data_IF_941708665269
#
_entry.id   IF_941708665269
#
_cell.length_a   1.000
_cell.length_b   1.000
_cell.length_c   1.000
_cell.angle_alpha   90.00
_cell.angle_beta   90.00
_cell.angle_gamma   90.00
#
_symmetry.space_group_name_H-M   'P 1'
#
loop_
_entity.id
_entity.type
_entity.pdbx_description
1 polymer ?
#
# COMPACT_ATOMS: atom_id res chain seq x y z
N UNK A 1 38.34 -1.86 24.91
CA UNK A 1 37.32 -0.94 23.90
C UNK A 1 37.55 -1.70 22.51
N UNK A 2 36.01 -1.80 22.29
CA UNK A 2 36.03 -3.16 21.11
C UNK A 2 34.28 -2.13 20.60
N UNK A 3 34.56 -1.74 19.17
CA UNK A 3 33.47 -0.44 19.09
C UNK A 3 32.08 -1.54 18.66
N UNK A 4 31.32 -0.73 18.84
CA UNK A 4 30.04 -0.61 18.73
C UNK A 4 29.79 0.15 17.45
N UNK A 5 30.10 -1.31 16.12
CA UNK A 5 30.01 0.06 15.07
C UNK A 5 28.18 0.18 15.18
N UNK A 6 27.91 1.47 15.26
CA UNK A 6 26.62 2.35 14.89
C UNK A 6 26.48 2.06 13.47
N UNK A 7 25.88 1.49 12.76
CA UNK A 7 25.26 1.32 11.61
C UNK A 7 25.02 2.80 11.39
N UNK A 8 25.60 3.63 10.45
CA UNK A 8 24.85 4.88 9.82
C UNK A 8 23.58 4.40 9.01
N UNK A 9 22.51 4.90 9.36
CA UNK A 9 21.22 4.62 8.71
C UNK A 9 20.93 5.59 7.38
N UNK A 10 21.60 5.19 6.15
CA UNK A 10 21.36 5.85 4.70
C UNK A 10 20.04 5.82 4.21
N UNK A 11 19.36 6.25 4.75
CA UNK A 11 17.21 7.32 4.11
C UNK A 11 18.15 7.54 2.85
N UNK A 12 17.34 7.92 2.50
CA UNK A 12 16.83 8.44 1.24
C UNK A 12 15.86 10.10 1.68
N UNK A 13 16.31 11.12 0.96
CA UNK A 13 14.97 12.54 1.40
C UNK A 13 14.77 12.81 0.39
N UNK A 14 14.82 13.33 -0.61
CA UNK A 14 14.43 13.76 -1.51
C UNK A 14 13.67 12.91 -3.26
N UNK A 15 13.10 13.37 -4.10
CA UNK A 15 12.32 12.41 -5.33
C UNK A 15 13.72 12.02 -6.32
N UNK A 16 14.97 12.97 -6.16
CA UNK A 16 16.42 12.90 -6.90
C UNK A 16 17.22 11.42 -6.52
N UNK A 17 17.02 11.49 -4.96
CA UNK A 17 17.67 10.54 -4.15
C UNK A 17 16.73 8.50 -4.83
N UNK A 18 15.32 9.09 -4.61
CA UNK A 18 14.53 8.13 -4.80
C UNK A 18 14.66 7.66 -6.44
N UNK A 19 14.50 8.53 -7.20
CA UNK A 19 14.37 7.89 -8.39
C UNK A 19 16.12 7.59 -8.97
N UNK A 20 17.19 7.97 -8.95
CA UNK A 20 18.38 7.55 -8.97
C UNK A 20 18.10 6.35 -8.48
N UNK A 21 17.96 5.92 -7.39
CA UNK A 21 17.88 4.38 -6.90
C UNK A 21 16.87 3.90 -7.77
N UNK A 22 16.09 4.29 -8.09
CA UNK A 22 15.32 3.15 -9.16
C UNK A 22 15.98 3.18 -10.44
N UNK A 23 16.65 3.94 -11.03
CA UNK A 23 17.56 3.98 -11.96
C UNK A 23 18.62 2.75 -12.09
N UNK A 24 19.12 2.40 -10.94
CA UNK A 24 19.87 0.82 -10.71
C UNK A 24 19.95 0.15 -11.19
N UNK A 25 20.30 -0.35 -11.95
CA UNK A 25 20.28 -1.83 -12.48
C UNK A 25 20.37 -3.12 -11.89
N UNK A 26 19.23 -3.34 -11.14
CA UNK A 26 18.83 -4.58 -10.52
C UNK A 26 18.34 -5.55 -11.33
N UNK A 27 18.17 -7.28 -10.78
CA UNK A 27 18.01 -8.52 -11.49
C UNK A 27 16.36 -8.49 -11.48
N UNK A 28 15.43 -8.53 -12.78
CA UNK A 28 14.40 -9.07 -13.27
C UNK A 28 13.66 -9.28 -11.70
N UNK A 29 12.60 -9.02 -11.02
CA UNK A 29 11.73 -9.34 -10.27
C UNK A 29 12.94 -8.96 -8.42
N UNK A 30 13.79 -8.69 -8.59
CA UNK A 30 14.19 -8.52 -7.47
C UNK A 30 13.65 -7.04 -6.83
N UNK A 31 14.24 -7.39 -5.65
CA UNK A 31 13.02 -5.75 -4.36
C UNK A 31 14.11 -4.79 -4.26
N UNK A 32 13.31 -3.60 -4.84
CA UNK A 32 14.18 -2.20 -4.29
C UNK A 32 13.86 -2.56 -3.18
N UNK A 33 14.06 -1.77 -2.30
CA UNK A 33 13.80 -1.23 -0.77
C UNK A 33 14.55 0.07 -0.86
N UNK A 34 13.49 0.97 -0.41
CA UNK A 34 14.19 2.44 -0.36
C UNK A 34 13.17 2.90 1.33
N UNK A 35 14.60 2.80 2.04
CA UNK A 35 14.63 3.73 3.14
C UNK A 35 14.47 4.71 3.09
N UNK A 36 12.77 5.79 3.55
CA UNK A 36 12.45 7.08 3.76
C UNK A 36 12.44 7.65 5.09
N UNK A 37 13.27 8.82 5.48
CA UNK A 37 13.60 9.15 6.99
C UNK A 37 12.71 10.46 7.21
N UNK A 38 12.29 10.54 8.36
CA UNK A 38 11.56 11.15 9.28
C UNK A 38 12.17 12.76 8.56
N UNK A 39 11.87 13.50 8.05
CA UNK A 39 11.52 15.31 8.18
C UNK A 39 10.47 16.19 8.05
N UNK A 40 9.35 15.12 8.08
CA UNK A 40 7.70 15.92 7.75
C UNK A 40 7.65 17.12 6.67
N UNK A 41 8.41 16.76 5.68
CA UNK A 41 8.45 17.43 4.27
C UNK A 41 7.63 16.70 3.32
N UNK A 42 6.75 16.99 2.64
CA UNK A 42 6.88 16.40 1.41
C UNK A 42 7.36 15.96 0.31
N UNK A 43 7.48 14.73 0.17
CA UNK A 43 8.65 14.19 -0.74
C UNK A 43 7.45 14.45 -2.63
N UNK A 44 7.46 15.84 -2.87
CA UNK A 44 6.36 15.45 -3.98
C UNK A 44 6.92 14.76 -4.95
N UNK A 45 6.71 13.88 -6.07
CA UNK A 45 6.77 13.97 -7.71
C UNK A 45 6.52 14.43 -8.63
N UNK A 46 7.41 14.89 -9.01
CA UNK A 46 6.99 15.96 -10.32
C UNK A 46 6.86 15.12 -11.72
N UNK A 47 7.17 13.65 -11.76
CA UNK A 47 7.35 13.31 -13.20
C UNK A 47 6.84 11.61 -12.67
N UNK A 48 6.27 11.06 -13.23
CA UNK A 48 6.80 9.62 -13.35
C UNK A 48 8.09 8.54 -12.84
N UNK A 49 8.36 7.36 -12.15
CA UNK A 49 8.82 7.03 -12.12
C UNK A 49 8.36 5.43 -12.62
N UNK A 50 9.45 5.18 -13.53
CA UNK A 50 9.08 3.59 -13.95
C UNK A 50 10.08 2.58 -13.27
N UNK A 51 9.22 1.51 -12.79
CA UNK A 51 9.64 0.40 -12.41
C UNK A 51 9.27 -0.79 -12.41
N UNK A 52 8.50 -0.86 -13.75
CA UNK A 52 7.80 -2.16 -14.56
C UNK A 52 8.34 -3.20 -14.26
N UNK A 53 10.21 -3.01 -14.06
CA UNK A 53 11.20 -4.65 -14.12
C UNK A 53 11.54 -4.92 -12.50
N UNK A 54 11.25 -4.20 -11.56
CA UNK A 54 11.31 -4.18 -10.26
C UNK A 54 10.05 -4.19 -9.13
N UNK A 55 10.40 -5.42 -8.52
CA UNK A 55 9.31 -5.07 -7.04
C UNK A 55 9.74 -3.57 -5.76
N UNK A 56 8.99 -2.48 -5.82
CA UNK A 56 9.37 -1.30 -5.47
C UNK A 56 8.88 -1.47 -3.73
N UNK A 57 9.35 -1.21 -2.60
CA UNK A 57 9.24 -1.07 -1.48
C UNK A 57 9.50 0.26 -0.90
N UNK A 58 8.65 0.82 -0.66
CA UNK A 58 8.97 2.36 0.70
C UNK A 58 8.78 1.83 1.68
N UNK A 59 9.48 2.05 3.06
CA UNK A 59 9.98 2.13 4.31
C UNK A 59 10.39 2.77 5.13
N UNK A 60 9.71 2.59 6.29
CA UNK A 60 10.12 3.79 7.43
C UNK A 60 10.79 2.80 8.70
N UNK A 61 11.89 2.40 8.44
CA UNK A 61 11.96 1.49 9.69
C UNK A 61 13.90 1.35 9.91
N UNK A 62 14.81 1.82 10.40
CA UNK A 62 15.64 1.13 11.28
C UNK A 62 16.66 1.69 12.37
N UNK A 63 16.45 3.38 11.99
CA UNK A 63 16.99 4.21 12.73
C UNK A 63 16.38 3.67 14.69
N UNK A 64 16.62 3.37 15.35
CA UNK A 64 16.94 3.00 16.62
C UNK A 64 16.94 4.62 17.62
N UNK A 65 17.09 6.04 16.55
CA UNK A 65 17.42 7.07 17.20
C UNK A 65 16.66 8.10 17.13
N UNK A 66 15.32 7.66 16.01
CA UNK A 66 13.85 7.77 15.74
C UNK A 66 12.67 7.56 17.21
N UNK A 67 13.11 8.22 18.08
CA UNK A 67 12.20 7.86 19.10
C UNK A 67 10.36 8.70 18.69
N UNK A 68 9.41 7.28 18.51
CA UNK A 68 8.35 6.87 18.95
C UNK A 68 7.40 8.43 18.63
N UNK A 69 7.53 9.51 18.11
CA UNK A 69 7.47 10.94 18.11
C UNK A 69 7.52 12.02 16.76
N UNK A 70 8.00 11.45 15.79
CA UNK A 70 8.45 12.00 14.66
C UNK A 70 7.10 11.53 13.57
N UNK A 71 6.31 12.40 13.11
CA UNK A 71 5.14 11.95 12.15
C UNK A 71 6.34 11.78 10.50
N UNK A 72 5.94 10.58 10.20
CA UNK A 72 6.77 10.67 8.77
C UNK A 72 5.88 10.79 7.48
N UNK A 73 5.27 12.23 7.45
CA UNK A 73 4.60 12.12 6.00
C UNK A 73 5.91 12.02 5.20
N UNK A 74 5.29 11.17 3.83
CA UNK A 74 5.80 11.37 2.71
C UNK A 74 4.82 11.29 1.22
N UNK A 75 4.55 12.49 0.38
CA UNK A 75 3.70 12.61 -0.15
C UNK A 75 3.67 12.05 -1.87
N UNK A 76 3.82 10.63 -1.88
CA UNK A 76 3.74 10.25 -3.47
C UNK A 76 2.83 10.65 -4.79
N UNK A 77 2.84 11.12 -5.89
CA UNK A 77 2.19 11.50 -6.64
C UNK A 77 2.95 10.64 -8.54
N UNK A 78 2.03 10.48 -8.94
CA UNK A 78 2.39 10.29 -10.42
C UNK A 78 2.07 8.84 -10.98
N UNK A 79 2.49 7.88 -11.89
CA UNK A 79 1.86 6.97 -12.97
C UNK A 79 1.81 5.48 -12.11
N UNK A 80 2.96 4.96 -11.93
CA UNK A 80 3.46 3.52 -11.52
C UNK A 80 4.39 3.64 -9.98
N UNK A 81 4.59 2.49 -9.64
CA UNK A 81 3.45 1.55 -8.28
C UNK A 81 4.02 0.90 -7.59
N UNK A 82 3.55 0.91 -6.18
CA UNK A 82 4.34 0.75 -4.92
C UNK A 82 4.07 -0.35 -3.75
N UNK A 83 5.18 -1.06 -3.36
CA UNK A 83 4.34 -2.04 -1.76
C UNK A 83 4.79 -1.32 -1.05
N UNK A 84 3.98 -0.19 -0.50
CA UNK A 84 4.74 0.36 1.14
C UNK A 84 4.34 -0.88 2.20
N UNK A 85 5.34 -0.59 3.17
CA UNK A 85 4.96 -1.64 4.57
C UNK A 85 5.18 -0.71 5.53
N UNK A 86 4.01 -0.72 6.27
CA UNK A 86 4.46 0.44 7.86
C UNK A 86 4.23 0.10 8.82
N UNK A 87 5.85 -0.75 8.54
CA UNK A 87 6.38 -1.63 10.06
C UNK A 87 6.42 -0.16 11.28
N UNK A 88 5.65 -0.20 12.33
CA UNK A 88 5.96 0.40 13.25
C UNK A 88 5.23 2.41 13.34
N UNK A 89 4.66 2.53 14.08
CA UNK A 89 4.39 4.03 14.15
C UNK A 89 4.21 4.95 13.44
N UNK A 90 4.59 5.17 12.11
CA UNK A 90 4.35 5.85 11.54
C UNK A 90 3.18 6.73 10.28
N UNK A 91 3.03 7.55 9.36
CA UNK A 91 1.78 7.98 9.15
C UNK A 91 2.44 8.35 7.96
N UNK A 92 1.77 7.27 6.61
CA UNK A 92 2.41 7.75 5.31
C UNK A 92 1.29 8.27 4.49
N UNK A 93 1.09 9.40 3.65
CA UNK A 93 0.16 9.74 3.12
C UNK A 93 0.34 9.99 1.01
N UNK A 94 -0.25 9.08 0.28
CA UNK A 94 0.17 8.52 -0.75
C UNK A 94 -1.25 9.86 -1.57
N UNK A 95 -0.80 10.37 -2.42
CA UNK A 95 -1.80 11.33 -2.59
C UNK A 95 -1.97 11.77 -4.51
N UNK A 96 -2.80 11.42 -5.15
CA UNK A 96 -2.99 11.66 -6.55
C UNK A 96 -1.66 10.72 -7.65
N UNK A 97 -1.73 9.80 -6.85
CA UNK A 97 -1.06 8.15 -7.78
C UNK A 97 -2.02 7.27 -8.87
N UNK A 98 -1.66 7.09 -9.89
CA UNK A 98 -1.91 6.03 -10.65
C UNK A 98 -1.16 5.04 -10.09
N UNK A 99 -1.59 4.18 -10.14
CA UNK A 99 -1.50 2.64 -9.99
C UNK A 99 -2.08 1.64 -11.05
N UNK A 100 -0.73 1.40 -12.11
CA UNK A 100 -1.19 0.16 -12.93
C UNK A 100 -0.30 -0.83 -13.18
N UNK A 101 -0.77 -2.07 -14.11
CA UNK A 101 0.03 -3.05 -14.07
C UNK A 101 -0.28 -3.43 -15.49
N UNK A 102 1.01 -3.91 -16.25
CA UNK A 102 0.86 -4.33 -17.73
C UNK A 102 0.95 -5.92 -17.67
N UNK A 103 -0.10 -6.96 -17.54
CA UNK A 103 -1.08 -7.85 -17.08
C UNK A 103 0.20 -9.47 -17.10
N UNK A 104 1.39 -8.70 -16.13
CA UNK A 104 1.94 -9.98 -15.58
C UNK A 104 1.25 -10.65 -14.42
N UNK A 105 1.44 -12.07 -14.43
CA UNK A 105 1.28 -13.09 -12.92
C UNK A 105 2.17 -12.64 -12.15
N UNK A 106 1.85 -11.52 -10.95
CA UNK A 106 2.97 -11.62 -9.92
C UNK A 106 2.17 -11.65 -9.01
N UNK A 107 2.35 -11.89 -7.81
CA UNK A 107 1.68 -12.14 -6.35
C UNK A 107 1.46 -11.13 -5.36
N UNK A 108 1.54 -9.94 -5.47
CA UNK A 108 1.59 -8.73 -4.85
C UNK A 108 0.21 -7.91 -5.22
N UNK A 109 0.15 -6.67 -4.01
CA UNK A 109 -0.93 -6.05 -3.93
C UNK A 109 0.01 -4.86 -4.10
N UNK A 110 -0.79 -3.68 -4.70
CA UNK A 110 0.16 -2.45 -4.77
C UNK A 110 0.88 -2.09 -2.78
N UNK A 111 -0.37 -1.93 -2.45
CA UNK A 111 0.21 -1.05 -0.93
C UNK A 111 0.17 -2.35 0.08
N UNK A 112 1.08 -2.38 1.06
CA UNK A 112 0.82 -3.41 1.67
C UNK A 112 0.81 -3.12 3.29
N UNK A 113 -0.30 -2.20 3.50
CA UNK A 113 -0.26 -2.09 5.10
C UNK A 113 0.01 -3.27 6.14
N UNK A 114 0.99 -3.08 6.50
CA UNK A 114 1.02 -3.94 7.92
C UNK A 114 1.27 -3.50 9.50
N UNK A 115 0.84 -4.18 10.30
CA UNK A 115 0.58 -3.36 11.55
C UNK A 115 0.22 -1.93 12.62
N UNK A 116 1.02 -1.28 12.70
CA UNK A 116 -0.16 -0.15 13.21
C UNK A 116 0.62 1.38 12.43
N UNK A 117 1.06 1.39 11.06
CA UNK A 117 1.02 2.82 11.02
C UNK A 117 -0.67 3.10 10.75
N UNK A 118 -0.34 4.56 10.05
CA UNK A 118 -1.82 5.33 9.41
C UNK A 118 -0.92 5.43 8.20
N UNK A 119 -2.20 4.99 7.12
CA UNK A 119 -1.84 4.92 6.04
C UNK A 119 -2.80 5.94 5.26
N UNK A 120 -2.85 7.04 4.95
CA UNK A 120 -3.77 8.11 3.86
C UNK A 120 -3.95 7.49 2.60
N UNK A 121 -4.52 7.40 1.78
CA UNK A 121 -4.38 7.25 -0.14
C UNK A 121 -5.32 8.39 -0.11
N UNK A 122 -5.18 9.21 -1.34
CA UNK A 122 -6.05 10.73 -1.39
C UNK A 122 -5.97 10.82 -2.36
N UNK A 123 -7.34 10.55 -3.42
CA UNK A 123 -7.54 11.10 -5.25
C UNK A 123 -6.68 9.54 -5.82
N UNK A 124 -6.00 8.78 -5.58
CA UNK A 124 -5.28 7.92 -6.05
C UNK A 124 -5.98 7.04 -7.18
N UNK A 125 -5.65 6.58 -8.28
CA UNK A 125 -6.23 5.93 -9.51
C UNK A 125 -5.53 4.68 -9.69
N UNK A 126 -6.21 3.25 -9.66
CA UNK A 126 -5.53 2.02 -9.05
C UNK A 126 -6.72 1.07 -10.46
N UNK A 127 -5.36 0.41 -10.89
CA UNK A 127 -6.05 -0.32 -12.44
C UNK A 127 -5.07 -1.51 -12.61
N UNK A 128 -5.95 -2.53 -13.08
CA UNK A 128 -6.10 -3.96 -14.07
C UNK A 128 -4.56 -4.78 -13.58
N UNK A 129 -4.64 -4.73 -11.90
CA UNK A 129 -4.04 -5.76 -11.29
C UNK A 129 -4.76 -6.78 -10.96
N UNK A 130 -3.60 -8.35 -11.65
CA UNK A 130 -4.33 -9.52 -11.81
C UNK A 130 -3.25 -10.84 -11.40
N UNK A 131 -3.84 -11.85 -10.94
CA UNK A 131 -3.37 -12.70 -10.34
C UNK A 131 -3.86 -13.25 -8.86
N UNK A 132 -3.63 -14.14 -8.05
CA UNK A 132 -3.85 -14.78 -6.68
C UNK A 132 -3.90 -13.50 -5.53
N UNK A 133 -2.94 -12.73 -5.87
CA UNK A 133 -2.93 -11.54 -5.19
C UNK A 133 -2.65 -9.76 -5.50
N UNK A 134 -3.81 -9.83 -6.78
CA UNK A 134 -4.18 -9.26 -7.67
C UNK A 134 -4.74 -7.70 -7.16
N UNK A 135 -4.47 -7.59 -5.72
CA UNK A 135 -5.45 -6.25 -4.87
C UNK A 135 -4.50 -5.31 -4.99
N UNK A 136 -5.30 -4.00 -5.12
CA UNK A 136 -4.71 -2.62 -5.17
C UNK A 136 -4.01 -2.66 -3.26
N UNK A 137 -5.17 -2.82 -2.72
CA UNK A 137 -4.53 -2.99 -1.14
C UNK A 137 -5.10 -3.67 -0.58
N UNK A 138 -4.11 -4.28 0.89
CA UNK A 138 -3.56 -5.09 1.68
C UNK A 138 -3.61 -4.55 2.93
N UNK A 139 -4.66 -4.36 3.81
CA UNK A 139 -4.04 -4.52 5.27
C UNK A 139 -4.02 -5.40 6.60
N UNK A 140 -3.12 -5.86 6.35
CA UNK A 140 -3.09 -6.85 7.28
C UNK A 140 -1.78 -6.37 8.78
N UNK A 141 -3.25 -6.12 9.73
CA UNK A 141 -2.86 -4.82 10.92
C UNK A 141 -1.53 -6.18 12.21
N UNK A 142 -1.25 -7.34 11.61
CA UNK A 142 -0.27 -7.86 12.56
C UNK A 142 1.31 -7.80 12.52
N UNK A 143 1.44 -6.70 13.32
CA UNK A 143 2.87 -7.28 14.10
C UNK A 143 2.64 -7.90 15.36
N UNK A 144 3.43 -9.14 15.42
CA UNK A 144 3.17 -9.63 16.73
C UNK A 144 2.21 -9.48 17.81
N UNK A 145 1.88 -9.78 18.97
CA UNK A 145 0.60 -10.07 20.08
C UNK A 145 -0.08 -8.85 20.62
N UNK A 146 0.44 -7.54 20.46
CA UNK A 146 0.44 -6.53 21.47
C UNK A 146 -0.99 -5.98 21.10
N UNK A 147 -1.71 -6.39 20.21
CA UNK A 147 -3.29 -5.71 19.88
C UNK A 147 -3.44 -4.42 19.48
N UNK A 148 -2.19 -3.97 18.47
CA UNK A 148 -2.66 -2.57 17.81
C UNK A 148 -3.47 -2.80 16.67
N UNK A 149 -3.90 -1.68 15.98
CA UNK A 149 -4.13 -1.98 14.76
C UNK A 149 -4.28 -1.15 13.67
N UNK A 150 -3.98 -1.52 12.17
CA UNK A 150 -3.16 -0.83 10.83
C UNK A 150 -4.07 -0.10 10.57
N UNK A 151 -3.91 1.43 10.25
CA UNK A 151 -4.80 2.45 10.26
C UNK A 151 -5.07 2.92 8.86
N UNK A 152 -5.47 2.75 7.46
CA UNK A 152 -5.95 2.38 6.30
C UNK A 152 -7.29 3.56 6.29
N UNK A 153 -6.73 4.63 5.22
CA UNK A 153 -8.11 5.87 4.86
C UNK A 153 -7.49 5.94 3.20
N UNK A 154 -8.42 5.78 2.69
CA UNK A 154 -8.94 5.53 1.41
C UNK A 154 -10.14 6.98 1.08
N UNK A 155 -9.61 7.75 0.51
CA UNK A 155 -10.83 8.76 0.24
C UNK A 155 -10.79 9.68 -1.41
N UNK A 156 -11.47 9.22 -2.15
CA UNK A 156 -11.70 10.15 -3.53
C UNK A 156 -10.97 9.12 -4.45
N UNK A 157 -10.51 8.47 -4.07
CA UNK A 157 -9.96 7.35 -5.21
C UNK A 157 -10.79 6.35 -6.15
N UNK A 158 -10.14 5.50 -7.43
CA UNK A 158 -10.87 5.28 -8.16
C UNK A 158 -10.14 3.65 -8.31
N UNK A 159 -10.58 2.76 -8.09
CA UNK A 159 -10.34 1.01 -8.17
C UNK A 159 -11.02 0.06 -9.62
N UNK A 160 -10.08 -0.13 -10.48
CA UNK A 160 -10.91 -1.04 -11.76
C UNK A 160 -10.01 -2.04 -11.92
N UNK A 161 -10.92 -3.00 -12.26
CA UNK A 161 -10.21 -4.05 -12.86
C UNK A 161 -9.44 -4.89 -12.42
N UNK A 162 -9.37 -5.25 -11.38
CA UNK A 162 -8.61 -5.95 -10.41
C UNK A 162 -9.50 -7.09 -10.63
N UNK A 163 -7.97 -8.31 -9.80
CA UNK A 163 -8.56 -9.89 -9.79
C UNK A 163 -7.45 -10.55 -8.64
N UNK A 164 -8.44 -10.42 -7.93
CA UNK A 164 -7.27 -11.80 -6.53
C UNK A 164 -8.39 -12.65 -6.12
N UNK A 165 -7.89 -13.19 -5.22
CA UNK A 165 -8.36 -14.30 -4.49
C UNK A 165 -9.90 -13.67 -3.48
N UNK A 166 -9.29 -12.88 -2.91
CA UNK A 166 -10.27 -12.67 -1.80
C UNK A 166 -9.59 -10.97 -1.70
N UNK A 167 -10.61 -9.82 -1.78
CA UNK A 167 -11.00 -8.92 -2.51
C UNK A 167 -10.06 -8.31 -3.31
N UNK A 168 -11.00 -8.33 -4.27
CA UNK A 168 -10.62 -8.23 -5.55
C UNK A 168 -9.69 -6.77 -5.55
N UNK A 169 -9.92 -5.61 -5.08
CA UNK A 169 -9.31 -4.96 -5.39
C UNK A 169 -9.18 -4.35 -3.93
N UNK A 170 -9.54 -4.37 -2.59
CA UNK A 170 -8.57 -4.49 -1.33
C UNK A 170 -9.31 -5.22 -0.44
N UNK A 171 -8.36 -5.93 0.58
CA UNK A 171 -8.98 -6.97 1.30
C UNK A 171 -8.06 -5.98 2.83
N UNK A 172 -8.88 -6.44 3.95
CA UNK A 172 -8.82 -5.95 4.85
C UNK A 172 -8.64 -7.19 6.28
N UNK A 173 -7.95 -7.49 6.57
CA UNK A 173 -7.21 -8.83 7.27
C UNK A 173 -6.98 -8.00 8.73
N UNK A 174 -5.94 -9.10 9.43
CA UNK A 174 -6.12 -9.45 10.79
C UNK A 174 -6.01 -7.53 11.40
N UNK A 175 -6.86 -7.50 12.50
CA UNK A 175 -6.75 -6.20 13.09
C UNK A 175 -6.35 -4.84 12.01
N UNK A 176 -6.87 -5.21 11.22
CA UNK A 176 -6.68 -3.52 9.66
C UNK A 176 -8.02 -3.23 10.43
N UNK A 177 -7.83 -1.58 10.74
CA UNK A 177 -9.03 -0.49 10.42
C UNK A 177 -9.21 -0.01 9.38
N UNK A 178 -9.97 -0.15 8.49
CA UNK A 178 -10.12 1.03 6.94
C UNK A 178 -11.09 1.77 7.07
N UNK A 179 -11.20 3.09 6.74
CA UNK A 179 -12.23 4.26 5.96
C UNK A 179 -12.14 4.07 5.11
N UNK A 180 -12.78 4.15 4.22
CA UNK A 180 -13.63 4.15 2.61
C UNK A 180 -14.33 5.41 2.24
N UNK A 181 -13.37 6.66 1.97
CA UNK A 181 -14.74 7.93 1.66
C UNK A 181 -14.81 8.60 0.04
N UNK A 182 -15.90 8.83 -0.28
CA UNK A 182 -16.07 8.83 -1.68
C UNK A 182 -14.83 8.92 -3.41
N UNK A 183 -15.56 7.08 -2.85
CA UNK A 183 -14.27 6.42 -3.85
C UNK A 183 -14.94 5.33 -4.55
N UNK A 184 -14.51 5.27 -5.88
CA UNK A 184 -15.36 3.91 -7.11
C UNK A 184 -14.78 2.97 -6.39
N UNK A 185 -15.87 1.90 -7.10
CA UNK A 185 -14.80 0.14 -7.34
C UNK A 185 -15.41 -0.48 -8.27
N UNK A 186 -14.85 -0.16 -9.92
CA UNK A 186 -15.50 -0.82 -10.73
C UNK A 186 -15.04 -2.22 -11.60
N UNK A 187 -15.63 -3.15 -11.96
CA UNK A 187 -14.90 -4.17 -12.45
C UNK A 187 -14.10 -5.07 -11.94
N UNK A 188 -14.08 -4.78 -10.63
CA UNK A 188 -13.02 -6.02 -9.85
C UNK A 188 -13.91 -7.28 -9.72
N UNK A 189 -13.12 -8.25 -9.26
CA UNK A 189 -13.03 -9.97 -9.04
C UNK A 189 -12.31 -10.03 -8.37
N UNK A 190 -13.13 -10.99 -7.41
CA UNK A 190 -12.16 -11.72 -6.06
C UNK A 190 -12.78 -13.49 -6.65
N UNK A 191 -11.79 -14.74 -7.14
CA UNK A 191 -12.02 -15.72 -7.03
C UNK A 191 -12.74 -16.28 -6.05
N UNK A 192 -13.05 -15.98 -4.73
CA UNK A 192 -13.30 -16.25 -3.21
C UNK A 192 -14.37 -15.58 -2.95
N UNK A 193 -14.09 -14.47 -2.17
CA UNK A 193 -15.16 -13.70 -1.46
C UNK A 193 -14.69 -12.04 -1.76
N UNK A 194 -15.68 -11.31 -1.87
CA UNK A 194 -15.18 -9.48 -1.88
C UNK A 194 -14.98 -9.06 -3.37
N UNK A 195 -15.61 -8.99 -4.59
CA UNK A 195 -15.21 -8.89 -5.83
C UNK A 195 -14.41 -7.42 -5.75
N UNK A 196 -14.81 -6.32 -5.00
CA UNK A 196 -14.42 -5.42 -4.56
C UNK A 196 -13.43 -5.37 -3.22
N UNK A 197 -14.70 -5.60 -2.18
CA UNK A 197 -13.59 -5.54 -0.79
C UNK A 197 -13.69 -6.58 -0.03
N UNK A 198 -12.74 -7.56 0.50
CA UNK A 198 -12.85 -8.22 1.74
C UNK A 198 -12.23 -7.80 2.85
N UNK A 199 -13.58 -7.25 3.84
CA UNK A 199 -13.47 -7.28 5.40
C UNK A 199 -13.36 -8.42 6.16
N UNK A 200 -12.38 -9.34 6.48
CA UNK A 200 -12.40 -10.43 7.46
C UNK A 200 -11.19 -10.62 9.01
N UNK A 201 -10.98 -11.74 9.21
CA UNK A 201 -10.27 -12.26 10.17
C UNK A 201 -10.14 -10.36 11.45
N UNK A 202 -11.19 -10.52 11.86
CA UNK A 202 -10.91 -9.37 12.42
C UNK A 202 -11.02 -7.92 12.62
N UNK A 203 -10.62 -7.65 10.91
CA UNK A 203 -10.90 -6.31 10.56
C UNK A 203 -12.30 -5.73 10.65
N UNK A 204 -11.91 -4.24 10.49
CA UNK A 204 -13.46 -3.49 10.50
C UNK A 204 -13.45 -2.35 9.38
N UNK A 205 -14.05 -2.23 8.59
CA UNK A 205 -14.04 -1.14 7.59
C UNK A 205 -15.70 -0.46 7.66
N UNK A 206 -15.06 0.89 7.96
CA UNK A 206 -16.16 2.15 7.02
C UNK A 206 -16.08 2.86 5.83
N UNK A 207 -17.33 2.50 5.25
CA UNK A 207 -17.44 2.98 4.10
C UNK A 207 -18.58 4.01 3.77
N UNK A 208 -18.31 5.20 3.25
CA UNK A 208 -19.03 6.55 3.12
C UNK A 208 -18.98 6.68 1.75
N UNK A 209 -19.88 6.89 0.89
CA UNK A 209 -20.08 7.80 -0.41
C UNK A 209 -19.63 7.06 -1.38
N UNK A 210 -19.81 5.58 -1.11
CA UNK A 210 -18.56 5.09 -2.07
C UNK A 210 -19.52 3.99 -3.12
N UNK A 211 -19.16 4.46 -4.14
CA UNK A 211 -19.80 3.88 -5.64
C UNK A 211 -19.07 2.23 -6.04
N UNK A 212 -19.82 1.44 -6.09
CA UNK A 212 -19.88 0.22 -6.19
C UNK A 212 -20.57 -0.52 -7.92
N UNK A 213 -19.72 -0.88 -8.91
CA UNK A 213 -20.36 -0.95 -10.47
C UNK A 213 -19.45 -2.19 -10.87
N UNK A 214 -20.18 -3.05 -10.72
CA UNK A 214 -20.03 -4.61 -11.88
C UNK A 214 -18.68 -5.33 -11.43
N UNK A 215 -18.74 -5.08 -10.04
CA UNK A 215 -17.62 -6.10 -9.28
C UNK A 215 -18.19 -7.39 -9.06
N UNK A 216 -17.21 -8.90 -8.88
CA UNK A 216 -17.99 -9.66 -8.77
C UNK A 216 -17.29 -10.59 -8.00
N UNK A 217 -17.66 -11.49 -7.17
CA UNK A 217 -17.15 -12.13 -6.53
C UNK A 217 -17.59 -14.12 -6.76
N UNK A 218 -16.79 -15.15 -6.91
CA UNK A 218 -16.82 -16.19 -7.52
C UNK A 218 -18.27 -17.32 -6.15
N UNK A 219 -17.95 -16.72 -5.04
CA UNK A 219 -18.93 -17.64 -3.76
C UNK A 219 -19.24 -16.70 -2.94
N UNK A 220 -18.64 -15.33 -2.17
CA UNK A 220 -19.54 -14.55 -1.36
C UNK A 220 -19.49 -12.95 -1.74
N UNK A 221 -20.34 -12.23 -1.64
CA UNK A 221 -20.46 -10.61 -1.57
C UNK A 221 -19.85 -10.22 -2.61
N UNK A 222 -20.80 -10.46 -3.72
CA UNK A 222 -20.41 -10.06 -4.93
C UNK A 222 -19.41 -8.60 -5.29
N UNK A 223 -19.71 -7.48 -4.62
CA UNK A 223 -18.61 -6.89 -4.68
C UNK A 223 -18.54 -6.11 -2.87
N UNK A 224 -18.61 -6.74 -1.99
CA UNK A 224 -18.70 -6.55 -0.68
C UNK A 224 -19.03 -7.43 0.24
N UNK A 225 -17.75 -8.65 0.76
CA UNK A 225 -17.55 -9.76 1.75
C UNK A 225 -17.74 -9.10 2.94
N UNK A 226 -17.77 -8.78 4.29
CA UNK A 226 -17.55 -9.23 5.78
C UNK A 226 -17.88 -10.32 5.90
N UNK A 227 -16.70 -10.52 6.93
CA UNK A 227 -17.05 -12.08 7.72
C UNK A 227 -16.31 -12.07 8.87
#
# INVERSE_FOLDING_TARGET
DTGAGNSECSCLYSFDDIKAKTEEPTAFGELLEIPVCSTGETIDFPEAIDVTDKMFRLFTSNCDAIEDSSIVSAVFSGETFFSTNTTSNHEISISNVKFQKDGGNGNRPSIESVGHGILEVLGCTFEGMRGNNGKAIDNDGKINKDRRRGTVSVRGCSFHGHNANNGGAISNRVDGDMLIEDSTFSNNQAQLKGGAIYNGDAGRVTIKNATFSSNQATSDGGAICNA
#
